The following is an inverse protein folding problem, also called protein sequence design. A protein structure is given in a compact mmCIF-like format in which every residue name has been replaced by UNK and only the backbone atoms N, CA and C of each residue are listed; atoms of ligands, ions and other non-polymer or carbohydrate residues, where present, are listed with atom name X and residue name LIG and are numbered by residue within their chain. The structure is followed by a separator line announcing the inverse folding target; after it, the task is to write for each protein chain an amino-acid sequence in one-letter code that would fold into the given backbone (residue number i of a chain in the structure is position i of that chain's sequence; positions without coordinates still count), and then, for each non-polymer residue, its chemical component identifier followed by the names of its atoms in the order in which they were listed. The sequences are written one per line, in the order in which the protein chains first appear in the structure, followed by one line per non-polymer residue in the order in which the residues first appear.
data_IF_993260111740
#
_entry.id   IF_993260111740
#
_cell.length_a   1.000
_cell.length_b   1.000
_cell.length_c   1.000
_cell.angle_alpha   90.00
_cell.angle_beta   90.00
_cell.angle_gamma   90.00
#
_symmetry.space_group_name_H-M   'P 1'
#
loop_
_entity.id
_entity.type
_entity.pdbx_description
1 polymer ?
#
# COMPACT_ATOMS: atom_id res chain seq x y z
N UNK A 1 3.22 17.73 9.07
CA UNK A 1 4.54 16.72 9.14
C UNK A 1 5.69 17.29 9.35
N UNK A 2 6.59 16.23 9.41
CA UNK A 2 7.68 16.47 10.18
C UNK A 2 8.97 16.83 8.90
N UNK A 3 9.73 18.15 8.88
CA UNK A 3 10.37 18.77 8.09
C UNK A 3 11.62 17.35 8.20
N UNK A 4 12.06 17.33 6.38
CA UNK A 4 13.07 16.26 6.36
C UNK A 4 14.34 16.51 6.96
N UNK A 5 14.62 17.86 7.57
CA UNK A 5 15.88 17.71 8.41
C UNK A 5 15.71 17.38 9.69
N UNK A 6 14.72 17.28 10.72
CA UNK A 6 14.65 17.65 11.90
C UNK A 6 15.24 16.39 12.51
N UNK A 7 16.27 16.84 13.56
CA UNK A 7 17.00 15.81 14.54
C UNK A 7 16.07 14.50 15.07
N UNK A 8 14.36 14.99 15.21
CA UNK A 8 13.80 13.44 15.71
C UNK A 8 13.52 12.60 14.94
N UNK A 9 14.05 12.21 13.44
CA UNK A 9 14.09 11.20 12.83
C UNK A 9 15.11 10.09 13.30
N UNK A 10 16.03 10.52 13.84
CA UNK A 10 17.27 9.30 14.80
C UNK A 10 16.46 9.20 15.19
N UNK A 11 15.74 9.26 16.28
CA UNK A 11 15.45 8.85 17.97
C UNK A 11 14.40 7.89 17.40
N UNK A 12 13.87 8.01 16.09
CA UNK A 12 12.40 7.31 15.72
C UNK A 12 12.41 5.79 15.61
N UNK A 13 11.31 5.16 15.93
CA UNK A 13 11.94 3.68 15.88
C UNK A 13 11.05 3.24 14.76
N UNK A 14 11.36 2.05 14.11
CA UNK A 14 10.96 1.06 13.01
C UNK A 14 10.28 0.14 13.74
N UNK A 15 9.58 -0.92 12.65
CA UNK A 15 8.90 -2.21 12.76
C UNK A 15 10.22 -3.01 13.91
N UNK A 16 11.37 -3.11 13.72
CA UNK A 16 12.31 -3.70 15.03
C UNK A 16 12.01 -3.39 16.13
N UNK A 17 11.39 -2.13 16.55
CA UNK A 17 11.67 -1.44 17.74
C UNK A 17 12.75 -0.94 18.25
N UNK A 18 13.69 -0.47 16.86
CA UNK A 18 15.24 -0.54 16.98
C UNK A 18 14.77 1.37 16.65
N UNK A 19 16.18 2.16 16.66
CA UNK A 19 15.93 3.24 15.68
C UNK A 19 16.05 3.53 14.31
N UNK A 20 15.37 3.92 13.53
CA UNK A 20 15.56 3.81 12.02
C UNK A 20 15.16 5.01 11.64
N UNK A 21 15.70 5.84 10.65
CA UNK A 21 15.79 7.12 10.28
C UNK A 21 15.37 6.59 8.58
N UNK A 22 13.86 6.98 8.40
CA UNK A 22 13.54 6.68 6.86
C UNK A 22 14.26 7.94 5.90
N UNK A 23 14.31 8.85 6.41
CA UNK A 23 14.28 10.08 5.50
C UNK A 23 15.42 9.83 3.70
N UNK A 24 16.47 9.06 4.45
CA UNK A 24 17.18 8.70 2.94
C UNK A 24 16.58 7.54 2.43
N UNK A 25 15.56 7.10 2.18
CA UNK A 25 14.84 5.77 1.77
C UNK A 25 13.73 7.05 1.29
N UNK A 26 13.07 7.74 2.01
CA UNK A 26 12.23 8.87 1.17
C UNK A 26 12.58 9.75 -0.02
N UNK A 27 13.87 10.17 0.12
CA UNK A 27 14.74 11.13 -0.36
C UNK A 27 14.89 10.13 -1.71
N UNK A 28 15.17 9.06 -1.92
CA UNK A 28 15.62 7.88 -3.02
C UNK A 28 14.24 7.65 -3.89
N UNK A 29 12.93 7.56 -2.52
CA UNK A 29 11.93 7.23 -3.18
C UNK A 29 11.19 8.20 -4.25
N UNK A 30 11.76 9.96 -3.70
CA UNK A 30 11.21 10.96 -3.96
C UNK A 30 11.76 11.07 -5.27
N UNK A 31 13.17 11.06 -5.21
CA UNK A 31 13.83 10.77 -7.00
C UNK A 31 13.63 9.90 -7.52
N UNK A 32 13.26 8.61 -7.71
CA UNK A 32 12.97 7.42 -8.31
C UNK A 32 12.53 7.77 -9.37
N UNK A 33 13.26 7.07 -10.78
CA UNK A 33 13.09 7.76 -12.13
C UNK A 33 12.25 6.15 -12.96
N UNK A 34 12.47 4.83 -12.45
CA UNK A 34 12.37 3.65 -12.62
C UNK A 34 11.46 2.81 -11.36
N UNK A 35 10.79 1.62 -12.05
CA UNK A 35 10.04 0.88 -11.12
C UNK A 35 10.94 0.39 -10.00
N UNK A 36 12.40 -0.03 -10.84
CA UNK A 36 13.33 -0.96 -9.90
C UNK A 36 13.58 -0.31 -8.95
N UNK A 37 14.05 1.04 -9.23
CA UNK A 37 14.51 1.87 -7.57
C UNK A 37 13.27 2.07 -7.19
N UNK A 38 12.23 1.94 -7.49
CA UNK A 38 11.25 2.57 -6.74
C UNK A 38 11.26 1.02 -5.75
N UNK A 39 11.02 -0.60 -6.30
CA UNK A 39 11.00 -1.39 -5.41
C UNK A 39 11.90 -1.54 -4.72
N UNK A 40 13.41 -1.14 -5.20
CA UNK A 40 14.45 -1.17 -4.04
C UNK A 40 14.43 -0.64 -2.98
N UNK A 41 14.20 0.78 -2.92
CA UNK A 41 13.36 1.77 -1.81
C UNK A 41 12.55 1.19 -0.70
N UNK A 42 11.10 0.62 -1.53
CA UNK A 42 9.89 0.10 -0.61
C UNK A 42 10.81 -1.49 -0.11
N UNK A 43 11.39 -2.13 -0.63
CA UNK A 43 11.94 -3.25 -0.30
C UNK A 43 12.76 -2.92 1.38
N UNK A 44 13.66 -1.73 1.17
CA UNK A 44 13.71 -1.31 2.77
C UNK A 44 12.58 -0.92 3.75
N UNK A 45 11.79 0.43 3.08
CA UNK A 45 11.01 0.59 3.62
C UNK A 45 10.25 -0.74 4.58
N UNK A 46 9.94 -1.43 3.61
CA UNK A 46 8.92 -2.59 4.22
C UNK A 46 9.24 -3.41 5.37
N UNK A 47 11.18 -3.65 5.60
CA UNK A 47 11.63 -4.39 6.34
C UNK A 47 12.01 -3.55 7.70
N UNK A 48 12.19 -2.32 7.11
CA UNK A 48 12.44 -1.53 7.95
C UNK A 48 11.26 -0.95 9.00
N UNK A 49 10.04 -0.89 8.55
CA UNK A 49 9.01 -0.33 8.83
C UNK A 49 7.56 -0.71 9.86
N UNK A 50 7.92 -2.14 9.30
CA UNK A 50 7.32 -3.44 9.89
C UNK A 50 8.11 -4.70 9.62
N UNK A 51 7.68 -5.23 11.05
CA UNK A 51 8.27 -6.65 11.01
C UNK A 51 7.00 -7.55 12.36
N UNK A 52 7.01 -8.53 11.59
CA UNK A 52 5.78 -9.48 12.26
C UNK A 52 4.71 -8.89 13.08
N UNK A 53 4.18 -7.26 12.19
CA UNK A 53 2.91 -7.18 12.77
C UNK A 53 3.22 -5.63 13.92
N UNK A 54 4.73 -5.53 14.07
CA UNK A 54 4.69 -4.67 14.75
C UNK A 54 5.42 -3.22 14.06
N UNK A 55 4.50 -2.47 14.46
CA UNK A 55 5.46 -0.95 13.67
C UNK A 55 5.68 -0.16 14.83
N UNK A 56 6.71 1.38 14.48
CA UNK A 56 7.36 2.03 15.54
C UNK A 56 6.93 3.36 15.08
N UNK A 57 7.09 4.41 15.47
CA UNK A 57 7.10 6.00 15.75
C UNK A 57 7.71 6.25 14.20
N UNK A 58 8.70 5.54 13.75
CA UNK A 58 9.19 6.02 12.16
C UNK A 58 8.41 5.65 11.19
N UNK A 59 7.41 4.42 11.42
CA UNK A 59 6.34 4.24 10.43
C UNK A 59 5.02 5.25 10.69
N UNK A 60 4.99 5.77 11.49
CA UNK A 60 3.88 6.68 11.36
C UNK A 60 4.41 8.10 11.06
N UNK A 61 5.43 8.29 10.83
CA UNK A 61 5.99 9.51 10.69
C UNK A 61 5.86 9.41 9.14
N UNK A 62 6.59 8.23 8.56
CA UNK A 62 6.70 8.00 7.21
C UNK A 62 5.59 8.22 6.01
N UNK A 63 4.02 8.09 6.92
CA UNK A 63 2.78 7.97 5.92
C UNK A 63 1.80 9.39 5.24
N UNK A 64 2.88 10.28 6.22
CA UNK A 64 2.31 12.03 5.30
C UNK A 64 3.10 12.03 4.22
N UNK A 65 4.54 11.56 4.28
CA UNK A 65 5.73 11.47 3.30
C UNK A 65 5.15 10.94 1.73
N UNK A 66 4.81 9.49 2.33
CA UNK A 66 4.27 8.32 1.24
C UNK A 66 3.10 9.00 0.26
N UNK A 67 2.26 9.56 1.01
CA UNK A 67 1.05 10.34 0.43
C UNK A 67 1.35 11.04 -0.42
N UNK A 68 2.02 12.24 0.01
CA UNK A 68 2.28 13.30 -0.40
C UNK A 68 3.66 12.89 -1.86
N UNK A 69 4.55 12.00 -1.84
CA UNK A 69 4.93 11.38 -2.83
C UNK A 69 4.21 10.46 -3.35
N UNK A 70 3.44 9.62 -3.50
CA UNK A 70 2.02 9.76 -4.40
C UNK A 70 1.46 10.38 -4.81
N UNK A 71 1.11 11.36 -4.53
CA UNK A 71 0.20 12.58 -4.83
C UNK A 71 1.23 12.99 -6.71
N UNK A 72 2.33 12.84 -5.78
CA UNK A 72 3.27 13.74 -6.76
C UNK A 72 3.59 13.01 -7.88
N UNK A 73 3.82 11.46 -7.77
CA UNK A 73 4.65 10.61 -8.36
C UNK A 73 3.55 9.59 -9.24
N UNK A 74 2.34 9.25 -8.58
CA UNK A 74 1.23 8.59 -9.05
C UNK A 74 1.23 7.43 -8.24
N UNK A 75 0.25 6.50 -8.18
CA UNK A 75 0.56 4.74 -7.57
C UNK A 75 1.50 4.23 -8.36
N UNK A 76 2.28 3.73 -8.59
CA UNK A 76 3.31 2.71 -9.61
C UNK A 76 3.25 1.38 -9.29
N UNK A 77 3.11 1.12 -7.82
CA UNK A 77 2.89 -0.13 -7.68
C UNK A 77 2.25 -0.47 -6.40
N UNK A 78 1.78 -1.96 -5.78
CA UNK A 78 1.05 -1.92 -4.69
C UNK A 78 1.52 -1.47 -3.57
N UNK A 79 2.50 -1.47 -3.32
CA UNK A 79 3.97 -1.18 -2.09
C UNK A 79 3.16 -0.20 -1.75
N UNK A 80 3.06 1.53 -1.94
CA UNK A 80 3.18 2.85 -1.28
C UNK A 80 1.31 2.37 -0.93
N UNK A 81 0.04 2.05 -1.90
CA UNK A 81 -0.91 2.06 -0.63
C UNK A 81 -1.03 1.01 0.32
N UNK A 82 -0.50 -0.40 0.03
CA UNK A 82 -0.58 -1.31 1.04
C UNK A 82 0.42 -1.01 2.14
N UNK A 83 1.69 -0.34 2.28
CA UNK A 83 2.29 0.17 3.39
C UNK A 83 1.08 1.49 4.40
N UNK A 84 0.98 2.05 3.51
CA UNK A 84 0.14 2.81 4.13
C UNK A 84 -1.03 2.08 4.60
N UNK A 85 -1.47 1.16 4.39
CA UNK A 85 -2.98 1.02 5.14
C UNK A 85 -2.31 -0.39 6.00
N UNK A 86 -1.23 -1.00 5.64
CA UNK A 86 -0.48 -1.74 6.79
C UNK A 86 -0.52 -1.15 8.15
N UNK A 87 0.67 -0.08 7.77
CA UNK A 87 1.00 0.69 8.76
C UNK A 87 -0.23 1.17 9.89
N UNK A 88 -1.05 2.04 9.30
CA UNK A 88 -2.78 2.46 10.00
C UNK A 88 -3.47 1.02 10.34
N UNK A 89 -3.37 0.00 10.34
CA UNK A 89 -3.94 -1.50 10.76
C UNK A 89 -3.13 -1.41 12.03
N UNK A 90 -1.74 -1.91 11.64
CA UNK A 90 -0.88 -2.22 12.68
C UNK A 90 -1.08 -1.32 14.04
N UNK A 91 -1.33 0.07 13.72
CA UNK A 91 -1.22 1.05 14.54
C UNK A 91 -2.27 1.23 16.00
N UNK A 92 -3.45 0.12 15.41
CA UNK A 92 -4.59 0.07 16.78
C UNK A 92 -4.54 -0.98 17.21
N UNK A 93 -3.21 -1.59 17.14
CA UNK A 93 -3.10 -3.30 17.73
C UNK A 93 -1.93 -2.75 18.79
N UNK A 94 -2.58 -3.47 20.21
CA UNK A 94 -2.30 -3.23 21.62
C UNK A 94 -0.93 -3.30 21.71
N UNK A 95 -0.59 -4.08 21.03
CA UNK A 95 1.09 -4.04 21.06
C UNK A 95 2.03 -3.13 20.55
N UNK A 96 1.65 -2.09 19.58
CA UNK A 96 2.17 -0.96 18.81
C UNK A 96 2.01 0.32 20.21
N UNK A 97 3.07 0.95 19.63
CA UNK A 97 3.46 2.34 20.39
C UNK A 97 2.50 3.13 20.09
N UNK A 98 1.48 3.94 21.23
CA UNK A 98 0.48 4.91 20.86
C UNK A 98 1.36 6.29 19.28
N UNK A 99 0.23 6.42 18.79
CA UNK A 99 0.86 7.92 17.90
C UNK A 99 1.10 8.89 18.48
N UNK A 100 2.60 9.49 18.57
CA UNK A 100 2.74 10.37 19.27
C UNK A 100 2.12 12.07 18.91
N UNK A 101 2.07 12.72 20.07
CA UNK A 101 1.32 13.86 19.90
C UNK A 101 1.45 14.87 18.43
N UNK A 102 2.59 15.16 18.40
CA UNK A 102 3.13 15.84 17.12
C UNK A 102 3.04 15.51 16.23
N UNK A 103 2.64 14.49 15.26
CA UNK A 103 2.95 13.67 14.33
C UNK A 103 1.09 13.50 14.35
N UNK A 104 -0.15 13.85 15.21
CA UNK A 104 -1.15 13.70 14.88
C UNK A 104 -1.81 14.46 13.72
N UNK A 105 -1.21 15.41 13.69
CA UNK A 105 -2.26 16.12 12.85
C UNK A 105 -1.95 16.02 11.45
N UNK A 106 -0.79 15.75 11.04
CA UNK A 106 -0.19 14.95 9.56
C UNK A 106 -0.56 14.21 9.38
N UNK A 107 -0.82 13.04 10.15
CA UNK A 107 -0.88 11.77 9.77
C UNK A 107 -2.22 11.41 9.24
N UNK A 108 -3.21 12.19 10.65
CA UNK A 108 -4.91 12.60 10.08
C UNK A 108 -5.05 13.20 8.73
N UNK A 109 -4.15 14.24 8.59
CA UNK A 109 -4.38 14.88 7.17
C UNK A 109 -4.10 14.09 6.20
N UNK A 110 -3.12 12.83 5.78
CA UNK A 110 -2.43 11.89 5.41
C UNK A 110 -3.33 11.09 4.94
N UNK A 111 -4.04 10.50 6.32
CA UNK A 111 -5.49 9.66 5.76
C UNK A 111 -6.74 10.16 5.46
N UNK A 112 -6.88 11.28 5.52
CA UNK A 112 -7.94 12.33 4.96
C UNK A 112 -7.76 12.58 3.42
N UNK A 113 -6.44 12.30 3.07
CA UNK A 113 -6.34 12.85 1.75
C UNK A 113 -6.31 11.26 1.08
N UNK A 114 -6.16 10.21 1.09
CA UNK A 114 -6.29 8.76 0.40
C UNK A 114 -7.36 8.79 -0.23
N UNK A 115 -8.78 9.34 -0.86
CA UNK A 115 -9.39 8.85 -1.60
C UNK A 115 -9.12 10.12 -2.32
N UNK A 116 -8.57 11.10 -2.25
CA UNK A 116 -8.14 12.23 -3.36
C UNK A 116 -7.02 11.77 -4.32
N UNK A 117 -6.31 11.06 -3.05
CA UNK A 117 -4.99 10.68 -3.53
C UNK A 117 -5.24 9.49 -4.94
N UNK A 118 -5.99 8.89 -4.46
CA UNK A 118 -6.82 7.30 -5.71
C UNK A 118 -6.99 8.60 -6.56
N UNK A 119 -8.33 8.59 -6.40
CA UNK A 119 -8.78 9.38 -7.43
C UNK A 119 -8.11 9.82 -8.51
N UNK A 120 -6.36 10.98 -7.99
CA UNK A 120 -5.72 11.43 -9.19
C UNK A 120 -4.63 10.82 -9.51
N UNK A 121 -4.32 9.49 -8.91
CA UNK A 121 -2.92 8.83 -8.79
C UNK A 121 -3.19 7.72 -9.67
N UNK A 122 -4.40 6.85 -9.33
CA UNK A 122 -4.30 5.35 -9.61
C UNK A 122 -4.03 5.55 -11.63
N UNK A 123 -3.36 4.70 -11.89
CA UNK A 123 -2.76 4.16 -13.59
C UNK A 123 -4.23 3.62 -13.91
N UNK A 124 -4.77 3.57 -15.02
CA UNK A 124 -5.77 3.33 -16.07
C UNK A 124 -5.65 1.34 -16.07
N UNK A 125 -4.86 0.94 -15.71
CA UNK A 125 -4.39 -0.59 -15.81
C UNK A 125 -4.26 -0.81 -14.81
N UNK A 126 -4.75 -1.36 -13.51
CA UNK A 126 -4.77 -2.02 -12.41
C UNK A 126 -4.04 -3.34 -12.49
N UNK A 127 -3.54 -4.02 -11.99
CA UNK A 127 -3.25 -5.35 -11.72
C UNK A 127 -4.65 -5.51 -10.30
N UNK A 128 -4.42 -6.62 -10.27
CA UNK A 128 -4.93 -7.15 -8.73
C UNK A 128 -3.99 -6.51 -7.66
N UNK A 129 -2.91 -6.79 -7.48
CA UNK A 129 -2.26 -6.07 -6.20
C UNK A 129 -2.68 -4.37 -6.03
N UNK A 130 -2.43 -4.15 -7.23
CA UNK A 130 -2.91 -2.41 -6.91
C UNK A 130 -4.38 -2.41 -6.69
N UNK A 131 -4.94 -3.21 -7.13
CA UNK A 131 -6.69 -3.09 -7.07
C UNK A 131 -7.00 -3.30 -5.06
N UNK A 132 -6.63 -4.11 -4.74
CA UNK A 132 -6.42 -4.72 -3.43
C UNK A 132 -5.79 -4.11 -2.61
N UNK A 133 -4.84 -3.71 -2.72
CA UNK A 133 -3.72 -2.84 -1.51
C UNK A 133 -4.63 -0.89 -1.87
N UNK A 134 -5.41 -0.50 -2.67
CA UNK A 134 -5.36 0.72 -2.72
C UNK A 134 -7.06 0.22 -2.14
N UNK A 135 -7.58 -0.30 -2.28
CA UNK A 135 -8.72 -0.76 -1.66
C UNK A 135 -8.31 -0.81 0.02
N UNK A 136 -7.48 -1.36 0.57
CA UNK A 136 -7.28 -1.28 1.75
C UNK A 136 -6.88 -0.19 2.47
N UNK A 137 -5.98 0.56 1.63
CA UNK A 137 -5.31 1.69 1.82
C UNK A 137 -6.97 2.65 2.07
N UNK A 138 -8.18 2.69 1.22
CA UNK A 138 -9.11 3.42 1.47
C UNK A 138 -10.11 2.95 2.85
N UNK A 139 -10.07 1.94 2.85
CA UNK A 139 -10.80 1.14 3.84
C UNK A 139 -10.16 1.45 5.34
N UNK A 140 -8.73 1.72 5.25
CA UNK A 140 -7.93 2.19 6.25
C UNK A 140 -8.85 3.44 7.15
N UNK A 141 -8.11 4.28 6.00
CA UNK A 141 -8.49 5.77 5.90
C UNK A 141 -9.95 6.09 6.66
N UNK A 142 -10.51 5.02 6.33
CA UNK A 142 -12.46 4.98 7.03
C UNK A 142 -12.20 4.65 8.33
N UNK A 143 -11.28 3.97 9.32
CA UNK A 143 -11.25 3.43 9.96
C UNK A 143 -11.67 2.03 10.18
N UNK A 144 -12.12 1.46 9.06
CA UNK A 144 -12.56 -0.19 8.25
C UNK A 144 -11.44 -1.05 8.78
N UNK A 145 -10.81 -1.18 9.26
CA UNK A 145 -9.40 -2.28 9.91
C UNK A 145 -9.29 -3.47 9.32
N UNK A 146 -10.77 -3.96 9.80
CA UNK A 146 -10.98 -5.42 9.00
C UNK A 146 -11.28 -5.44 7.56
N UNK A 147 -11.66 -4.65 6.97
CA UNK A 147 -12.12 -4.99 5.86
C UNK A 147 -10.48 -4.30 5.27
N UNK A 148 -9.69 -3.42 5.77
CA UNK A 148 -8.47 -3.04 5.31
C UNK A 148 -7.80 -4.46 5.15
N UNK A 149 -7.62 -4.94 6.42
CA UNK A 149 -7.04 -6.35 6.77
C UNK A 149 -7.16 -7.12 5.51
N UNK A 150 -8.63 -7.44 5.74
CA UNK A 150 -8.81 -8.04 4.31
C UNK A 150 -8.33 -8.29 2.98
N UNK A 151 -8.60 -6.80 2.57
CA UNK A 151 -8.10 -6.65 1.72
C UNK A 151 -6.24 -6.79 1.22
N UNK A 152 -5.85 -6.58 2.23
CA UNK A 152 -4.22 -6.88 2.00
C UNK A 152 -4.13 -8.24 1.65
N UNK A 153 -4.51 -9.30 2.33
CA UNK A 153 -4.70 -10.72 2.39
C UNK A 153 -5.34 -11.07 1.32
N UNK A 154 -6.42 -10.70 0.61
CA UNK A 154 -7.19 -11.56 -0.57
C UNK A 154 -7.01 -11.50 -1.74
N UNK A 155 -6.75 -11.89 -2.51
CA UNK A 155 -6.36 -12.47 -3.45
C UNK A 155 -7.36 -12.96 -4.74
N UNK A 156 -7.58 -12.76 -6.00
CA UNK A 156 -8.56 -13.68 -6.65
C UNK A 156 -8.96 -14.70 -6.34
N UNK A 157 -8.00 -15.62 -5.71
CA UNK A 157 -8.23 -17.23 -5.35
C UNK A 157 -8.60 -17.31 -4.23
N UNK A 158 -8.25 -16.22 -3.13
CA UNK A 158 -8.85 -16.23 -1.79
C UNK A 158 -10.11 -16.15 -1.54
N UNK A 159 -10.08 -15.00 -2.58
CA UNK A 159 -11.70 -14.28 -2.34
C UNK A 159 -12.47 -15.14 -3.10
N UNK A 160 -12.18 -16.43 -4.19
CA UNK A 160 -13.34 -17.09 -4.37
C UNK A 160 -13.50 -18.28 -3.44
N UNK A 161 -12.48 -18.93 -2.76
CA UNK A 161 -12.57 -20.36 -1.73
C UNK A 161 -13.49 -19.01 -0.84
N UNK A 162 -13.30 -17.55 -0.05
CA UNK A 162 -13.88 -17.13 0.38
C UNK A 162 -15.54 -17.12 0.17
N UNK A 163 -15.53 -17.00 -1.04
CA UNK A 163 -16.81 -16.55 -1.42
C UNK A 163 -17.78 -18.23 -2.14
N UNK A 164 -17.13 -19.47 -2.01
CA UNK A 164 -17.45 -20.61 -2.07
C UNK A 164 -18.31 -20.64 -0.78
N UNK A 165 -17.11 -20.54 0.47
CA UNK A 165 -17.23 -21.02 1.64
C UNK A 165 -18.44 -20.26 1.93
N UNK A 166 -18.40 -19.26 2.35
CA UNK A 166 -19.61 -18.02 2.94
C UNK A 166 -20.87 -17.84 2.30
N UNK A 167 -20.63 -18.04 0.75
CA UNK A 167 -22.31 -17.78 -0.33
C UNK A 167 -22.50 -18.91 -0.91
N UNK A 168 -21.92 -19.81 -1.03
CA UNK A 168 -21.63 -20.98 -1.84
C UNK A 168 -21.55 -20.77 -3.47
N UNK A 169 -20.52 -19.53 -3.90
CA UNK A 169 -20.99 -18.95 -5.15
C UNK A 169 -19.60 -19.53 -5.62
N UNK A 170 -19.60 -20.48 -6.80
CA UNK A 170 -19.00 -20.92 -8.08
C UNK A 170 -19.27 -19.97 -9.35
N UNK A 171 -18.29 -19.58 -9.82
CA UNK A 171 -18.17 -18.42 -11.26
C UNK A 171 -18.37 -20.15 -11.77
N UNK A 172 -19.59 -20.27 -12.85
CA UNK A 172 -19.96 -20.70 -13.80
C UNK A 172 -18.50 -20.59 -14.86
N UNK A 173 -17.74 -21.99 -15.21
CA UNK A 173 -16.40 -22.31 -15.32
C UNK A 173 -15.98 -20.94 -16.65
N UNK A 174 -15.35 -20.35 -16.61
CA UNK A 174 -14.88 -19.64 -17.59
C UNK A 174 -14.51 -20.63 -18.94
N UNK A 175 -15.06 -20.50 -20.18
CA UNK A 175 -14.79 -21.68 -20.74
C UNK A 175 -13.02 -21.27 -21.31
N UNK A 176 -11.85 -21.85 -20.70
CA UNK A 176 -10.19 -22.19 -21.39
C UNK A 176 -10.47 -21.84 -22.76
N UNK A 177 -11.17 -21.54 -23.71
CA UNK A 177 -11.61 -21.90 -25.16
C UNK A 177 -11.25 -20.16 -25.88
N UNK A 178 -11.82 -19.07 -25.04
CA UNK A 178 -11.57 -17.94 -26.13
C UNK A 178 -10.27 -16.82 -25.95
N UNK A 179 -9.56 -17.55 -25.16
CA UNK A 179 -7.99 -16.58 -25.20
C UNK A 179 -7.17 -16.87 -26.42
N UNK A 180 -7.59 -17.52 -27.62
CA UNK A 180 -6.42 -18.13 -28.63
C UNK A 180 -7.04 -17.25 -29.71
N UNK A 181 -8.49 -17.45 -29.55
CA UNK A 181 -8.98 -16.81 -31.14
C UNK A 181 -8.92 -15.60 -31.19
N UNK A 182 -8.29 -14.22 -30.69
CA UNK A 182 -7.91 -13.55 -31.36
C UNK A 182 -6.86 -12.69 -31.66
N UNK A 183 -6.02 -14.04 -32.18
CA UNK A 183 -4.96 -13.37 -33.04
C UNK A 183 -4.14 -14.31 -34.16
N UNK A 184 -5.00 -13.97 -35.22
CA UNK A 184 -4.77 -13.98 -36.54
C UNK A 184 -5.81 -13.50 -37.42
N UNK A 185 -6.02 -12.16 -37.95
CA UNK A 185 -6.74 -11.76 -39.23
C UNK A 185 -5.17 -11.90 -40.26
N UNK A 186 -5.24 -12.36 -40.94
CA UNK A 186 -4.52 -12.96 -42.28
C UNK A 186 -4.08 -13.98 -42.77
N UNK A 187 -4.88 -14.93 -43.38
CA UNK A 187 -4.64 -15.58 -44.80
C UNK A 187 -5.99 -16.16 -45.77
N UNK A 188 -5.97 -15.54 -46.82
CA UNK A 188 -6.97 -15.71 -48.05
C UNK A 188 -6.19 -17.16 -48.33
N UNK A 189 -7.11 -17.95 -48.74
CA UNK A 189 -6.73 -19.74 -49.42
C UNK A 189 -7.07 -18.96 -50.43
N UNK A 190 -5.79 -19.28 -51.69
CA UNK A 190 -5.60 -19.44 -53.01
C UNK A 190 -4.38 -19.37 -53.35
#
# INVERSE_FOLDING_TARGET
MIPLDDPIWQTLEGGYRVPYNPMPALERLEMAETREEEKEVFRELWDKLHHQGDVGTASYATVPHLVKIGKKKGIKSYDLPALVALVEIQRHESQNPSLPEEFKESYANALVSIPELIASSLPGDCDEYITSSVCAALAASKGQFNLARAYLEMREDVALEFLKEQTGYEPSTMNKTEQVASRNPDKPVS
#
